data_IF_977235328104
#
_entry.id   IF_977235328104
#
_cell.length_a   1.000
_cell.length_b   1.000
_cell.length_c   1.000
_cell.angle_alpha   90.00
_cell.angle_beta   90.00
_cell.angle_gamma   90.00
#
_symmetry.space_group_name_H-M   'P 1'
#
loop_
_entity.id
_entity.type
_entity.pdbx_description
1 polymer ?
#
# COMPACT_ATOMS: atom_id res chain seq x y z
N UNK A 1 -1.21 57.15 67.69
CA UNK A 1 -1.03 55.68 66.85
C UNK A 1 -1.83 56.13 65.86
N UNK A 2 -1.25 56.03 64.56
CA UNK A 2 -2.10 55.57 63.26
C UNK A 2 -1.66 54.47 62.84
N UNK A 3 -2.90 54.03 62.94
CA UNK A 3 -2.64 52.03 62.12
C UNK A 3 -3.21 52.69 60.37
N UNK A 4 -2.18 52.11 59.90
CA UNK A 4 -1.74 52.13 58.25
C UNK A 4 -2.53 50.61 57.69
N UNK A 5 -3.33 50.77 56.80
CA UNK A 5 -4.00 49.38 56.36
C UNK A 5 -3.36 49.05 54.76
N UNK A 6 -2.49 48.62 55.02
CA UNK A 6 -1.64 47.99 53.59
C UNK A 6 -3.04 47.38 53.02
N UNK A 7 -3.35 47.63 51.72
CA UNK A 7 -4.44 46.92 50.83
C UNK A 7 -3.19 46.16 49.55
N UNK A 8 -3.31 44.99 50.24
CA UNK A 8 -2.66 43.84 49.37
C UNK A 8 -3.73 43.60 48.36
N UNK A 9 -3.56 43.81 46.76
CA UNK A 9 -4.05 43.43 46.22
C UNK A 9 -3.48 42.15 45.56
N UNK A 10 -4.72 41.38 45.70
CA UNK A 10 -4.47 40.07 45.00
C UNK A 10 -4.93 40.25 43.92
N UNK A 11 -3.38 39.62 42.85
CA UNK A 11 -3.26 39.98 41.67
C UNK A 11 -4.06 38.02 41.31
N UNK A 12 -5.41 37.47 40.70
CA UNK A 12 -5.40 36.43 39.82
C UNK A 12 -5.47 36.09 38.60
N UNK A 13 -3.78 35.54 38.41
CA UNK A 13 -3.62 35.39 37.59
C UNK A 13 -4.32 34.12 37.28
N UNK A 14 -5.44 34.55 36.03
CA UNK A 14 -5.66 33.84 35.40
C UNK A 14 -5.06 32.81 34.47
N UNK A 15 -4.19 31.88 34.54
CA UNK A 15 -4.15 30.92 33.07
C UNK A 15 -5.51 30.64 32.66
N UNK A 16 -5.59 31.20 31.38
CA UNK A 16 -6.50 30.81 30.46
C UNK A 16 -5.08 29.71 29.60
N UNK A 17 -5.58 28.34 30.22
CA UNK A 17 -5.44 27.30 29.00
C UNK A 17 -6.11 27.22 27.63
N UNK A 18 -5.37 27.84 27.00
CA UNK A 18 -5.91 27.83 25.31
C UNK A 18 -5.58 26.17 25.54
N UNK A 19 -6.21 25.16 25.72
CA UNK A 19 -6.40 24.30 25.63
C UNK A 19 -6.82 23.99 23.50
N UNK A 20 -5.83 23.92 22.98
CA UNK A 20 -5.23 23.18 21.88
C UNK A 20 -6.27 22.45 21.57
N UNK A 21 -7.77 22.30 21.29
CA UNK A 21 -8.28 21.34 20.30
C UNK A 21 -7.80 19.61 19.79
N UNK A 22 -7.01 19.17 20.68
CA UNK A 22 -6.89 17.94 20.22
C UNK A 22 -7.89 16.59 19.73
N UNK A 23 -7.85 16.91 18.60
CA UNK A 23 -8.51 16.45 17.63
C UNK A 23 -7.39 14.87 17.58
N UNK A 24 -8.99 13.89 18.04
CA UNK A 24 -8.54 12.50 18.14
C UNK A 24 -8.99 12.08 17.11
N UNK A 25 -7.38 11.23 16.57
CA UNK A 25 -7.58 10.86 15.48
C UNK A 25 -9.21 9.66 16.16
N UNK A 26 -9.68 9.10 14.30
CA UNK A 26 -10.75 8.58 14.19
C UNK A 26 -10.10 6.98 13.70
N UNK A 27 -10.85 6.03 14.89
CA UNK A 27 -9.99 4.61 14.50
C UNK A 27 -11.22 4.17 12.60
N UNK A 28 -11.46 4.76 12.25
CA UNK A 28 -12.41 4.75 11.33
C UNK A 28 -12.81 6.06 10.41
N UNK A 29 -11.66 6.26 9.30
CA UNK A 29 -12.52 7.70 8.18
C UNK A 29 -13.09 6.89 7.16
N UNK A 30 -13.46 8.12 6.44
CA UNK A 30 -14.61 7.93 5.48
C UNK A 30 -13.97 9.03 3.78
N UNK A 31 -14.08 8.24 2.78
CA UNK A 31 -13.77 9.11 1.76
C UNK A 31 -14.84 8.78 0.63
N UNK A 32 -14.96 10.13 -0.08
CA UNK A 32 -16.22 9.88 -1.41
C UNK A 32 -15.85 10.62 -2.44
N UNK A 33 -16.45 9.90 -3.31
CA UNK A 33 -16.49 10.89 -4.79
C UNK A 33 -16.90 12.61 -4.56
N UNK A 34 -17.71 12.76 -4.07
CA UNK A 34 -18.21 14.07 -3.56
C UNK A 34 -17.70 14.42 -2.22
N UNK A 35 -16.50 13.76 -1.50
CA UNK A 35 -16.03 14.49 -0.07
C UNK A 35 -15.25 15.90 0.01
N UNK A 36 -14.63 15.66 0.91
CA UNK A 36 -13.87 17.23 0.95
C UNK A 36 -12.87 16.91 2.14
N UNK A 37 -11.38 17.29 1.85
CA UNK A 37 -10.41 17.02 2.68
C UNK A 37 -10.68 18.20 3.91
N UNK A 38 -11.16 19.34 3.72
CA UNK A 38 -11.34 19.97 5.01
C UNK A 38 -12.35 19.08 6.25
N UNK A 39 -13.03 18.38 5.47
CA UNK A 39 -13.83 17.97 6.65
C UNK A 39 -13.43 16.75 7.54
N UNK A 40 -13.72 16.88 8.82
CA UNK A 40 -13.58 15.56 9.86
C UNK A 40 -13.29 14.40 9.03
N UNK A 41 -13.23 13.72 7.71
CA UNK A 41 -13.95 12.01 7.32
C UNK A 41 -14.77 11.42 8.39
N UNK A 42 -15.61 11.90 9.30
CA UNK A 42 -16.70 10.78 9.18
C UNK A 42 -17.76 10.46 8.08
N UNK A 43 -18.58 9.64 8.43
CA UNK A 43 -19.45 8.99 7.21
C UNK A 43 -20.08 9.98 6.44
N UNK A 44 -20.94 11.34 7.10
CA UNK A 44 -21.48 12.23 7.08
C UNK A 44 -20.79 13.28 6.35
N UNK A 45 -19.64 13.45 6.76
CA UNK A 45 -18.64 14.29 6.18
C UNK A 45 -17.30 13.68 5.81
N UNK A 46 -17.49 13.28 4.79
CA UNK A 46 -15.93 12.26 4.52
C UNK A 46 -15.06 12.78 3.32
N UNK A 47 -14.28 12.69 3.79
CA UNK A 47 -12.80 13.28 2.68
C UNK A 47 -12.70 13.41 1.18
N UNK A 48 -12.19 13.77 0.85
CA UNK A 48 -11.92 13.22 -0.70
C UNK A 48 -11.16 12.30 -1.45
N UNK A 49 -9.77 12.67 -0.68
CA UNK A 49 -8.70 11.34 -0.58
C UNK A 49 -7.98 10.91 0.06
N UNK A 50 -7.69 10.00 0.01
CA UNK A 50 -7.07 9.12 1.02
C UNK A 50 -5.97 9.79 1.93
N UNK A 51 -5.21 10.40 0.91
CA UNK A 51 -4.09 11.64 1.80
C UNK A 51 -4.43 12.68 2.32
N UNK A 52 -5.76 13.20 2.62
CA UNK A 52 -6.28 14.01 3.17
C UNK A 52 -6.89 12.91 4.55
N UNK A 53 -7.59 11.78 3.94
CA UNK A 53 -8.49 11.04 5.19
C UNK A 53 -7.26 10.45 6.21
N UNK A 54 -6.01 9.89 5.63
CA UNK A 54 -5.18 9.25 6.51
C UNK A 54 -4.49 10.15 7.52
N UNK A 55 -4.40 11.55 7.34
CA UNK A 55 -3.89 12.35 8.60
C UNK A 55 -5.00 12.42 9.60
N UNK A 56 -6.07 12.12 9.38
CA UNK A 56 -7.18 11.88 9.88
C UNK A 56 -7.53 10.76 10.87
N UNK A 57 -6.85 9.46 10.05
CA UNK A 57 -7.18 8.07 10.92
C UNK A 57 -6.24 7.77 11.88
N UNK A 58 -6.55 7.45 12.89
CA UNK A 58 -5.55 6.83 14.25
C UNK A 58 -4.82 5.78 13.56
N UNK A 59 -3.30 5.54 14.02
CA UNK A 59 -2.90 4.38 13.80
C UNK A 59 -3.72 2.79 13.87
N UNK A 60 -3.43 2.26 12.78
CA UNK A 60 -3.87 0.80 13.18
C UNK A 60 -5.45 0.92 12.61
N UNK A 61 -5.70 2.29 12.30
CA UNK A 61 -7.48 2.43 12.10
C UNK A 61 -7.79 2.15 10.38
N UNK A 62 -9.16 2.26 10.09
CA UNK A 62 -9.41 2.19 8.64
C UNK A 62 -9.73 3.38 7.88
N UNK A 63 -9.40 3.64 6.78
CA UNK A 63 -10.18 4.39 5.89
C UNK A 63 -11.72 3.31 5.03
N UNK A 64 -12.45 4.06 4.52
CA UNK A 64 -12.99 3.24 4.43
C UNK A 64 -13.76 4.27 2.87
N UNK A 65 -13.81 3.41 1.72
CA UNK A 65 -14.51 4.16 1.13
C UNK A 65 -16.00 4.25 0.82
N UNK A 66 -16.90 5.20 0.26
CA UNK A 66 -18.52 5.40 0.39
C UNK A 66 -19.15 4.80 -0.60
N UNK A 67 -18.72 5.82 -1.83
CA UNK A 67 -19.17 5.35 -2.83
C UNK A 67 -18.07 5.53 -4.30
N UNK A 68 -18.45 5.63 -5.62
CA UNK A 68 -17.61 5.23 -6.70
C UNK A 68 -16.98 6.27 -6.57
N UNK A 69 -15.10 6.54 -7.07
CA UNK A 69 -14.77 7.50 -7.57
C UNK A 69 -13.04 7.64 -7.22
N UNK A 70 -12.24 8.89 -7.73
CA UNK A 70 -10.81 8.51 -7.89
C UNK A 70 -10.30 9.46 -6.42
N UNK A 71 -9.28 8.30 -5.67
CA UNK A 71 -9.11 8.87 -4.67
C UNK A 71 -7.65 9.67 -3.99
N UNK A 72 -7.13 9.71 -5.43
CA UNK A 72 -5.56 10.06 -5.76
C UNK A 72 -4.67 8.83 -5.11
N UNK A 73 -3.09 9.58 -5.35
CA UNK A 73 -2.30 8.71 -4.53
C UNK A 73 -2.13 8.93 -3.14
N UNK A 74 -1.22 7.99 -2.26
CA UNK A 74 -0.77 8.07 -0.95
C UNK A 74 0.39 7.25 -0.30
N UNK A 75 0.60 8.13 0.42
CA UNK A 75 1.53 7.81 1.01
C UNK A 75 1.66 7.28 2.46
N UNK A 76 2.01 5.99 2.85
CA UNK A 76 1.60 5.38 3.88
C UNK A 76 2.35 5.28 4.97
N UNK A 77 2.40 5.84 5.68
CA UNK A 77 3.22 6.26 7.19
C UNK A 77 3.45 5.69 8.47
N UNK A 78 2.11 4.97 8.54
CA UNK A 78 1.44 4.40 9.55
C UNK A 78 0.84 3.19 9.64
N UNK A 79 0.89 1.63 10.16
CA UNK A 79 -0.28 0.70 10.17
C UNK A 79 -1.56 1.50 9.58
N UNK A 80 -2.02 1.04 8.55
CA UNK A 80 -3.84 1.12 8.50
C UNK A 80 -4.22 0.06 7.48
N UNK A 81 -5.59 -0.08 7.33
CA UNK A 81 -6.37 -0.47 6.38
C UNK A 81 -7.48 0.62 5.92
N UNK A 82 -7.23 0.15 4.09
CA UNK A 82 -7.81 1.04 3.42
C UNK A 82 -8.24 -0.02 2.79
N UNK A 83 -9.85 0.45 2.79
CA UNK A 83 -11.08 -0.65 2.08
C UNK A 83 -11.76 -0.07 1.75
N UNK A 84 -11.72 -0.22 0.25
CA UNK A 84 -12.63 -0.60 -1.24
C UNK A 84 -13.53 -0.68 -1.60
N UNK A 85 -14.47 -0.44 -2.08
CA UNK A 85 -16.27 -1.09 -2.55
C UNK A 85 -16.06 -1.83 -4.07
N UNK A 86 -14.52 -2.77 -4.33
CA UNK A 86 -14.17 -2.92 -5.70
C UNK A 86 -13.68 -2.09 -6.60
N UNK A 87 -13.68 -2.52 -8.09
CA UNK A 87 -12.87 -1.50 -9.02
C UNK A 87 -13.67 -0.09 -9.39
N UNK A 88 -14.56 0.27 -8.53
CA UNK A 88 -14.98 1.82 -8.27
C UNK A 88 -14.56 2.49 -7.25
N UNK A 89 -13.60 2.03 -6.39
CA UNK A 89 -12.47 2.88 -5.42
C UNK A 89 -11.03 2.68 -6.61
N UNK A 90 -11.07 3.99 -6.77
CA UNK A 90 -9.82 3.94 -7.62
C UNK A 90 -8.49 4.75 -7.46
N UNK A 91 -6.97 4.47 -7.45
CA UNK A 91 -5.97 5.52 -7.13
C UNK A 91 -5.50 5.45 -8.89
N UNK A 92 -5.76 6.76 -9.05
CA UNK A 92 -4.82 7.21 -10.73
C UNK A 92 -3.85 7.65 -10.24
N UNK A 93 -2.53 7.14 -10.97
CA UNK A 93 -1.14 7.71 -10.83
C UNK A 93 -0.83 7.84 -12.01
N UNK A 94 -1.40 8.79 -13.11
CA UNK A 94 -0.66 8.97 -14.18
C UNK A 94 1.00 9.91 -14.17
N UNK A 95 2.36 9.42 -14.18
CA UNK A 95 3.19 10.17 -14.38
C UNK A 95 3.92 9.92 -12.78
N UNK A 96 3.06 9.50 -11.72
CA UNK A 96 2.95 9.05 -10.57
C UNK A 96 3.43 7.76 -9.64
N UNK A 97 3.97 7.72 -8.64
CA UNK A 97 3.69 6.08 -7.52
C UNK A 97 2.25 6.32 -7.57
N UNK A 98 1.63 5.30 -7.11
CA UNK A 98 -0.06 4.97 -6.50
C UNK A 98 0.21 5.29 -5.25
N UNK A 99 0.65 4.17 -4.75
CA UNK A 99 0.59 3.45 -3.29
C UNK A 99 2.02 3.80 -2.35
N UNK A 100 2.58 4.93 -1.76
CA UNK A 100 4.12 4.37 -1.37
C UNK A 100 4.12 4.01 0.23
N UNK A 101 4.75 3.08 0.67
CA UNK A 101 4.61 2.56 2.35
C UNK A 101 5.16 2.72 2.37
N UNK A 102 5.79 3.57 3.89
CA UNK A 102 7.28 4.03 4.09
C UNK A 102 6.87 3.78 5.79
N UNK A 103 7.28 3.02 6.63
CA UNK A 103 6.63 3.19 7.90
C UNK A 103 7.92 3.04 8.56
N UNK A 104 8.79 4.28 8.73
CA UNK A 104 10.14 4.66 9.82
C UNK A 104 9.65 4.54 11.22
N UNK A 105 8.85 4.81 11.81
CA UNK A 105 8.94 4.35 13.15
C UNK A 105 7.59 3.16 13.80
N UNK A 106 8.58 2.86 14.22
CA UNK A 106 7.37 1.42 14.96
C UNK A 106 5.81 1.81 15.44
N UNK A 107 5.25 0.86 15.75
CA UNK A 107 3.91 1.08 16.33
C UNK A 107 4.14 0.86 17.53
N UNK A 108 3.60 1.17 18.44
CA UNK A 108 3.84 1.24 19.65
C UNK A 108 3.23 -0.37 20.20
N UNK A 109 2.51 -1.58 20.69
CA UNK A 109 2.07 -2.27 21.24
C UNK A 109 0.79 -2.24 22.00
N UNK A 110 -0.11 -2.95 21.74
CA UNK A 110 -0.40 -4.02 20.90
C UNK A 110 -0.23 -4.12 19.36
N UNK A 111 -0.26 -2.98 18.51
CA UNK A 111 -0.18 -2.32 17.43
C UNK A 111 0.64 -3.45 16.59
N UNK A 112 0.78 -3.71 15.08
CA UNK A 112 1.71 -4.33 14.42
C UNK A 112 1.77 -3.19 12.82
N UNK A 113 3.23 -3.22 12.57
CA UNK A 113 3.58 -2.99 11.43
C UNK A 113 3.02 -3.53 10.27
N UNK A 114 1.86 -3.37 10.35
CA UNK A 114 0.84 -3.94 8.84
C UNK A 114 0.08 -3.15 8.31
N UNK A 115 -0.35 -3.05 6.76
CA UNK A 115 -0.80 -2.10 5.74
C UNK A 115 -1.69 -3.21 5.55
N UNK A 116 -3.01 -2.87 5.17
CA UNK A 116 -3.29 -3.88 4.64
C UNK A 116 -4.45 -2.65 3.59
N UNK A 117 -4.14 -3.27 2.21
CA UNK A 117 -5.24 -2.42 1.45
C UNK A 117 -6.54 -3.62 0.45
N UNK A 118 -7.31 -3.35 0.03
CA UNK A 118 -8.29 -4.44 -0.27
C UNK A 118 -9.04 -3.68 -1.05
N UNK A 119 -10.07 -4.33 -1.79
CA UNK A 119 -10.88 -4.10 -2.85
C UNK A 119 -11.04 -2.63 -3.70
N UNK A 120 -9.39 -3.00 -4.22
CA UNK A 120 -8.74 -1.06 -4.50
C UNK A 120 -8.24 -1.41 -6.11
N UNK A 121 -8.58 -0.55 -7.15
CA UNK A 121 -8.26 -0.22 -8.24
C UNK A 121 -6.81 0.57 -8.28
N UNK A 122 -5.67 0.17 -8.99
CA UNK A 122 -4.65 1.17 -9.03
C UNK A 122 -3.84 1.40 -10.40
N UNK A 123 -4.30 1.87 -10.63
CA UNK A 123 -4.27 2.92 -12.02
C UNK A 123 -3.03 3.69 -12.74
N UNK A 124 -1.95 3.48 -13.22
CA UNK A 124 -1.14 3.88 -13.55
C UNK A 124 -1.62 4.56 -15.25
N UNK A 125 -2.16 4.46 -15.97
CA UNK A 125 -2.47 4.47 -17.20
C UNK A 125 -2.94 6.26 -16.93
N UNK A 126 -2.48 6.62 -18.51
CA UNK A 126 -2.72 8.15 -18.63
C UNK A 126 -1.29 8.39 -19.50
N UNK A 127 -1.57 9.85 -20.03
CA UNK A 127 -0.61 10.40 -20.93
C UNK A 127 0.62 10.16 -20.48
N UNK A 128 1.16 10.06 -19.52
CA UNK A 128 2.70 9.73 -18.76
C UNK A 128 2.06 8.35 -17.85
N UNK A 129 2.33 7.23 -18.02
CA UNK A 129 2.16 6.16 -16.92
C UNK A 129 3.65 6.41 -15.74
N UNK A 130 2.38 5.99 -15.12
CA UNK A 130 2.80 5.99 -13.77
C UNK A 130 4.01 5.25 -13.41
N UNK A 131 5.38 5.50 -12.13
CA UNK A 131 6.23 4.41 -12.37
C UNK A 131 5.93 3.12 -11.79
N UNK A 132 5.33 2.92 -10.23
CA UNK A 132 5.05 2.20 -9.89
C UNK A 132 4.20 2.41 -8.97
N UNK A 133 3.56 1.22 -9.34
CA UNK A 133 1.80 0.73 -8.53
C UNK A 133 1.68 0.58 -7.02
N UNK A 134 2.47 -0.12 -6.10
CA UNK A 134 2.87 0.07 -4.57
C UNK A 134 4.11 0.19 -4.54
N UNK A 135 5.16 0.91 -4.22
CA UNK A 135 6.18 0.86 -3.41
C UNK A 135 6.93 0.86 -2.10
N UNK A 136 7.35 -0.37 -1.44
CA UNK A 136 7.02 -0.28 0.04
C UNK A 136 8.47 -0.59 0.19
N UNK A 137 8.70 0.04 1.31
CA UNK A 137 10.04 0.78 1.47
C UNK A 137 10.03 0.26 3.37
N UNK A 138 11.33 -0.65 3.54
CA UNK A 138 11.49 -1.46 4.97
C UNK A 138 10.87 -2.30 5.47
N UNK A 139 10.51 -2.41 6.82
CA UNK A 139 10.38 -3.43 7.79
C UNK A 139 9.09 -3.34 8.19
N UNK A 140 7.95 -3.82 6.77
CA UNK A 140 6.80 -3.45 7.11
C UNK A 140 5.83 -4.56 6.30
N UNK A 141 4.90 -5.14 6.96
CA UNK A 141 4.31 -6.49 6.48
C UNK A 141 3.07 -5.51 5.80
N UNK A 142 2.86 -5.98 4.42
CA UNK A 142 1.30 -5.85 3.70
C UNK A 142 0.87 -6.82 3.54
N UNK A 143 -0.71 -6.73 3.46
CA UNK A 143 -1.64 -7.18 2.69
C UNK A 143 -2.36 -6.66 1.34
N UNK A 144 -2.48 -7.55 0.49
CA UNK A 144 -3.13 -6.89 -0.40
C UNK A 144 -4.18 -7.89 -0.62
N UNK A 145 -5.59 -7.94 -1.09
CA UNK A 145 -6.56 -8.67 -1.29
C UNK A 145 -7.80 -8.39 -2.18
N UNK A 146 -7.74 -9.02 -2.99
CA UNK A 146 -8.82 -8.07 -4.34
C UNK A 146 -8.10 -6.86 -4.80
N UNK A 147 -6.83 -6.58 -5.16
CA UNK A 147 -6.04 -5.13 -5.57
C UNK A 147 -6.11 -5.49 -7.28
N UNK A 148 -6.35 -4.79 -7.98
CA UNK A 148 -5.89 -4.61 -9.47
C UNK A 148 -5.18 -3.44 -9.44
N UNK A 149 -3.51 -4.03 -10.02
CA UNK A 149 -2.60 -2.81 -10.55
C UNK A 149 -2.16 -3.12 -12.03
N UNK A 150 -2.28 -1.55 -12.64
CA UNK A 150 -2.27 -2.08 -14.10
C UNK A 150 -1.73 -0.80 -14.53
N UNK A 151 -1.14 -0.82 -15.68
CA UNK A 151 -0.50 0.68 -16.79
C UNK A 151 0.74 1.62 -15.59
N UNK A 152 1.32 0.84 -15.32
CA UNK A 152 2.90 1.26 -14.91
C UNK A 152 4.10 0.81 -15.63
N UNK A 153 4.90 1.64 -15.74
CA UNK A 153 5.80 1.65 -16.67
C UNK A 153 6.97 0.90 -16.22
N UNK A 154 7.24 1.03 -14.35
CA UNK A 154 8.71 0.58 -13.90
C UNK A 154 7.64 -0.97 -13.19
N UNK A 155 7.15 -0.77 -12.33
CA UNK A 155 7.19 -1.92 -11.33
C UNK A 155 5.23 -2.21 -11.08
N UNK A 156 4.45 -3.28 -10.86
CA UNK A 156 3.07 -2.88 -10.78
C UNK A 156 3.54 -3.09 -8.86
N UNK A 157 4.13 -3.58 -8.42
CA UNK A 157 4.67 -3.69 -6.91
C UNK A 157 6.37 -3.74 -6.61
N UNK A 158 6.70 -2.72 -5.93
CA UNK A 158 8.36 -2.75 -6.09
C UNK A 158 8.51 -3.27 -4.51
N UNK A 159 8.63 -4.44 -3.71
CA UNK A 159 9.08 -4.24 -2.27
C UNK A 159 11.02 -4.39 -1.97
N UNK A 160 11.01 -3.40 -1.06
CA UNK A 160 12.40 -3.39 -0.61
C UNK A 160 12.53 -3.44 0.74
N UNK A 161 13.97 -3.93 1.64
CA UNK A 161 13.97 -4.22 2.46
C UNK A 161 13.93 -5.45 2.98
N UNK A 162 13.28 -5.58 4.95
CA UNK A 162 13.40 -6.55 5.31
C UNK A 162 11.43 -6.63 4.90
N UNK A 163 10.82 -6.10 4.16
CA UNK A 163 9.31 -5.94 4.34
C UNK A 163 8.46 -7.97 3.55
N UNK A 164 7.25 -7.76 4.05
CA UNK A 164 6.67 -9.04 3.93
C UNK A 164 5.77 -8.58 3.29
N UNK A 165 5.24 -9.11 1.66
CA UNK A 165 4.60 -8.85 1.20
C UNK A 165 3.10 -9.97 0.55
N UNK A 166 2.20 -9.83 1.12
CA UNK A 166 1.27 -10.63 0.70
C UNK A 166 0.03 -10.25 0.02
N UNK A 167 0.08 -11.54 -1.35
CA UNK A 167 -0.86 -10.88 -2.30
C UNK A 167 -1.72 -12.00 -2.31
N UNK A 168 -2.79 -11.63 -2.61
CA UNK A 168 -4.23 -12.77 -3.27
C UNK A 168 -5.13 -12.03 -3.42
N UNK A 169 -5.90 -13.07 -4.34
CA UNK A 169 -7.30 -13.05 -5.18
C UNK A 169 -7.21 -11.36 -6.15
N UNK A 170 -5.64 -11.22 -6.61
CA UNK A 170 -5.17 -9.82 -6.98
C UNK A 170 -5.15 -10.17 -8.82
N UNK A 171 -4.77 -9.27 -9.67
CA UNK A 171 -4.38 -8.93 -11.02
C UNK A 171 -3.42 -8.09 -11.13
N UNK A 172 -2.47 -8.62 -11.96
CA UNK A 172 -1.36 -7.50 -12.16
C UNK A 172 -1.27 -7.60 -13.66
N UNK A 173 -1.58 -6.56 -14.65
CA UNK A 173 -1.37 -6.25 -15.62
C UNK A 173 -0.81 -4.90 -16.51
N UNK A 174 -0.33 -5.18 -17.82
CA UNK A 174 -0.37 -4.27 -18.97
C UNK A 174 1.15 -3.50 -17.71
N UNK A 175 2.10 -3.72 -17.66
CA UNK A 175 2.73 -3.41 -16.36
C UNK A 175 4.50 -3.44 -17.81
N UNK A 176 4.73 -2.30 -18.25
CA UNK A 176 6.29 -2.29 -18.76
C UNK A 176 7.32 -2.50 -18.56
N UNK A 177 7.26 -2.84 -16.77
CA UNK A 177 8.63 -3.43 -16.54
C UNK A 177 8.38 -4.92 -15.61
N UNK A 178 8.49 -4.73 -13.82
CA UNK A 178 8.48 -5.85 -13.36
C UNK A 178 7.09 -5.79 -13.13
N UNK A 179 5.73 -6.75 -13.10
CA UNK A 179 4.98 -6.82 -12.68
C UNK A 179 4.76 -7.01 -10.72
N UNK A 180 5.76 -8.38 -10.72
CA UNK A 180 5.91 -8.07 -8.74
C UNK A 180 7.43 -8.38 -8.87
N UNK A 181 7.72 -7.57 -8.37
CA UNK A 181 9.15 -7.04 -8.12
C UNK A 181 9.92 -7.15 -6.68
N UNK A 182 10.23 -8.25 -6.09
CA UNK A 182 11.15 -7.94 -4.94
C UNK A 182 12.62 -7.91 -4.66
N UNK A 183 13.14 -6.78 -3.87
CA UNK A 183 14.73 -6.37 -3.55
C UNK A 183 15.03 -6.60 -2.58
N UNK A 184 16.58 -6.69 -2.36
CA UNK A 184 17.09 -6.26 -0.93
C UNK A 184 16.76 -7.06 0.37
N UNK A 185 16.55 -8.53 0.38
CA UNK A 185 16.16 -9.37 1.54
C UNK A 185 14.57 -9.37 1.57
N UNK A 186 13.97 -8.50 0.82
CA UNK A 186 12.38 -8.39 0.79
C UNK A 186 11.76 -9.72 0.45
N UNK A 187 10.30 -10.20 1.02
CA UNK A 187 9.93 -11.27 0.19
C UNK A 187 8.40 -10.93 0.10
N UNK A 188 7.68 -11.63 -1.01
CA UNK A 188 6.51 -11.39 -1.40
C UNK A 188 5.59 -12.97 -1.52
N UNK A 189 4.61 -13.33 -1.16
CA UNK A 189 3.97 -14.96 -1.41
C UNK A 189 2.28 -14.07 -2.36
N UNK A 190 2.38 -14.87 -2.75
CA UNK A 190 1.04 -14.58 -4.24
C UNK A 190 0.66 -15.93 -4.04
N UNK A 191 -0.84 -15.44 -3.79
CA UNK A 191 -1.63 -16.97 -4.05
C UNK A 191 -2.95 -16.48 -4.58
N UNK A 192 -3.73 -17.07 -5.35
CA UNK A 192 -5.01 -17.08 -6.09
C UNK A 192 -4.92 -15.77 -7.08
N UNK A 193 -3.76 -15.80 -7.85
CA UNK A 193 -4.02 -13.81 -8.68
C UNK A 193 -3.38 -14.63 -10.13
N UNK A 194 -3.75 -12.90 -10.64
CA UNK A 194 -3.55 -13.19 -12.18
C UNK A 194 -2.50 -12.23 -12.12
N UNK A 195 -1.55 -12.55 -13.25
CA UNK A 195 -0.48 -11.94 -13.24
C UNK A 195 -0.16 -12.06 -14.74
N UNK A 196 -0.61 -10.77 -15.72
CA UNK A 196 -0.96 -11.04 -17.55
C UNK A 196 -0.50 -9.92 -18.08
N UNK A 197 -0.01 -10.21 -19.17
CA UNK A 197 0.48 -8.96 -20.66
C UNK A 197 0.89 -8.26 -19.69
N UNK A 198 2.66 -8.47 -18.96
CA UNK A 198 3.26 -7.53 -18.73
C UNK A 198 4.68 -7.78 -19.27
N UNK A 199 5.43 -7.19 -18.87
CA UNK A 199 6.81 -7.35 -19.87
C UNK A 199 7.39 -8.49 -18.80
N UNK A 200 7.57 -8.24 -17.59
CA UNK A 200 8.18 -9.67 -16.71
C UNK A 200 6.72 -9.87 -15.67
N UNK A 201 6.50 -10.84 -15.37
CA UNK A 201 5.59 -10.82 -14.42
C UNK A 201 6.43 -11.29 -13.01
N UNK A 202 7.14 -12.25 -12.63
CA UNK A 202 7.93 -12.15 -11.69
C UNK A 202 9.52 -11.72 -11.49
N UNK A 203 9.79 -11.61 -10.66
CA UNK A 203 11.58 -11.30 -10.76
C UNK A 203 12.01 -10.82 -9.00
N UNK A 204 12.74 -11.93 -8.48
CA UNK A 204 13.02 -11.61 -7.28
C UNK A 204 14.49 -11.38 -7.62
N UNK A 205 15.30 -9.98 -7.03
CA UNK A 205 16.63 -10.02 -6.79
C UNK A 205 17.15 -9.66 -5.40
N UNK A 206 18.31 -9.48 -5.34
CA UNK A 206 19.20 -9.26 -4.10
C UNK A 206 19.04 -9.84 -3.42
N UNK A 207 19.08 -11.52 -2.92
CA UNK A 207 18.85 -11.86 -1.85
C UNK A 207 17.39 -12.10 -0.90
N UNK A 208 16.24 -11.42 -2.23
CA UNK A 208 14.91 -11.37 -1.83
C UNK A 208 14.18 -12.72 -2.08
N UNK A 209 12.93 -12.98 -2.17
CA UNK A 209 12.19 -14.68 -2.12
C UNK A 209 10.75 -14.07 -2.72
N UNK A 210 10.35 -14.52 -3.93
CA UNK A 210 8.80 -14.73 -4.28
C UNK A 210 8.40 -16.14 -4.13
N UNK A 211 7.23 -16.52 -3.22
CA UNK A 211 6.73 -17.75 -3.31
C UNK A 211 5.69 -17.46 -3.83
N UNK A 212 4.83 -18.66 -4.55
CA UNK A 212 4.12 -18.98 -5.56
C UNK A 212 2.91 -19.64 -5.47
N UNK A 213 1.85 -19.75 -5.62
CA UNK A 213 0.96 -20.47 -5.10
C UNK A 213 -0.40 -20.27 -5.71
N UNK A 214 -0.72 -21.25 -6.71
CA UNK A 214 -2.45 -21.32 -7.14
C UNK A 214 -2.42 -20.26 -8.65
N UNK A 215 -1.68 -19.64 -8.77
CA UNK A 215 -1.32 -18.24 -9.79
C UNK A 215 -1.63 -18.88 -11.02
N UNK A 216 -2.48 -17.80 -11.82
CA UNK A 216 -1.98 -17.95 -13.76
C UNK A 216 -1.13 -16.55 -13.98
N UNK A 217 -0.22 -17.33 -14.81
CA UNK A 217 0.78 -16.21 -15.04
C UNK A 217 1.01 -16.66 -16.49
N UNK A 218 -0.12 -15.55 -17.31
CA UNK A 218 -0.18 -15.71 -18.85
C UNK A 218 0.31 -14.47 -19.80
N UNK A 219 0.50 -14.38 -21.18
CA UNK A 219 0.62 -13.88 -21.70
C UNK A 219 1.93 -12.44 -21.10
N UNK A 220 2.95 -13.02 -20.73
CA UNK A 220 3.88 -11.67 -20.38
C UNK A 220 5.07 -12.39 -21.20
N UNK A 221 5.69 -11.06 -21.48
CA UNK A 221 7.34 -11.42 -22.12
C UNK A 221 7.83 -12.28 -21.70
N UNK A 222 8.16 -12.47 -20.31
CA UNK A 222 8.80 -13.00 -19.58
C UNK A 222 8.10 -13.44 -18.01
N UNK A 223 7.68 -14.85 -18.05
CA UNK A 223 6.90 -15.27 -17.06
C UNK A 223 7.53 -15.23 -15.30
N UNK A 224 8.73 -15.92 -15.03
CA UNK A 224 9.49 -15.74 -14.74
C UNK A 224 11.01 -15.22 -14.84
N UNK A 225 11.51 -14.26 -14.44
CA UNK A 225 12.75 -13.90 -14.11
C UNK A 225 13.60 -14.01 -12.68
N UNK A 226 14.73 -14.16 -13.23
CA UNK A 226 16.06 -14.17 -11.46
C UNK A 226 16.82 -13.27 -11.30
N UNK A 227 16.89 -12.47 -10.75
CA UNK A 227 17.84 -11.26 -10.57
C UNK A 227 19.05 -11.95 -9.92
N UNK A 228 20.29 -11.43 -9.86
CA UNK A 228 21.08 -11.64 -8.91
C UNK A 228 21.19 -12.09 -7.57
N UNK A 229 20.88 -13.34 -6.98
CA UNK A 229 20.58 -13.64 -5.54
C UNK A 229 19.02 -13.53 -4.72
N UNK A 230 18.17 -13.51 -6.25
CA UNK A 230 16.74 -14.15 -5.61
C UNK A 230 16.44 -14.99 -5.76
N UNK A 231 15.99 -15.59 -5.06
CA UNK A 231 14.84 -16.60 -5.00
C UNK A 231 13.60 -16.98 -5.75
N UNK A 232 13.27 -17.60 -6.11
CA UNK A 232 11.59 -18.06 -6.88
C UNK A 232 11.13 -18.80 -6.35
N UNK A 233 10.00 -19.91 -5.55
CA UNK A 233 9.47 -20.91 -4.75
C UNK A 233 8.37 -21.09 -5.18
N UNK A 234 7.90 -21.91 -5.67
CA UNK A 234 6.55 -22.70 -6.28
C UNK A 234 6.01 -23.75 -5.16
N UNK A 235 4.77 -23.83 -5.02
CA UNK A 235 4.17 -24.95 -4.68
C UNK A 235 3.79 -25.69 -5.81
N UNK A 236 3.77 -25.53 -6.91
CA UNK A 236 3.85 -26.02 -8.10
C UNK A 236 2.32 -26.72 -8.61
N UNK A 237 1.76 -25.64 -8.51
CA UNK A 237 0.15 -25.45 -8.82
C UNK A 237 -0.21 -24.42 -9.89
N UNK A 238 1.28 -23.51 -10.02
CA UNK A 238 0.50 -22.41 -11.08
C UNK A 238 0.83 -22.49 -12.33
N UNK A 239 -0.35 -22.09 -13.02
CA UNK A 239 -0.35 -22.11 -14.48
C UNK A 239 0.39 -21.05 -15.19
N UNK A 240 0.74 -21.67 -16.23
CA UNK A 240 1.66 -20.84 -16.81
C UNK A 240 2.06 -21.40 -18.44
N UNK A 241 1.24 -20.08 -19.29
CA UNK A 241 0.71 -20.37 -20.51
C UNK A 241 1.40 -18.66 -21.51
N UNK A 242 1.78 -19.19 -22.31
CA UNK A 242 2.22 -17.88 -24.06
C UNK A 242 3.21 -16.77 -23.40
N UNK A 243 4.19 -17.39 -22.16
CA UNK A 243 4.97 -16.24 -21.71
C UNK A 243 6.06 -16.53 -22.88
N UNK A 244 6.53 -15.69 -23.94
CA UNK A 244 7.32 -16.03 -24.79
C UNK A 244 8.79 -15.62 -24.57
N UNK A 245 9.28 -15.25 -23.95
CA UNK A 245 10.64 -15.40 -23.55
C UNK A 245 10.98 -13.67 -23.96
N UNK A 246 11.61 -12.74 -22.83
CA UNK A 246 12.67 -11.79 -23.07
C UNK A 246 13.72 -11.92 -23.43
N UNK A 247 14.30 -10.61 -23.44
CA UNK A 247 15.87 -9.99 -23.25
C UNK A 247 16.42 -10.88 -21.82
N UNK A 248 15.39 -11.10 -20.65
CA UNK A 248 15.84 -11.45 -19.45
C UNK A 248 16.37 -12.60 -19.30
N UNK A 249 16.79 -13.30 -18.78
CA UNK A 249 17.28 -14.83 -18.71
C UNK A 249 16.23 -15.63 -18.12
N UNK A 250 15.21 -16.26 -18.82
CA UNK A 250 14.09 -16.79 -17.88
C UNK A 250 14.59 -17.69 -16.79
N UNK A 251 14.17 -17.71 -15.67
CA UNK A 251 14.12 -18.81 -14.69
C UNK A 251 13.09 -20.29 -14.19
N UNK A 252 13.26 -20.82 -13.48
CA UNK A 252 12.50 -21.79 -13.05
C UNK A 252 12.74 -22.17 -11.59
N UNK A 253 11.47 -22.12 -10.61
CA UNK A 253 11.08 -22.08 -9.69
C UNK A 253 12.68 -23.46 -8.97
N UNK A 254 13.46 -22.78 -7.70
CA UNK A 254 14.28 -23.33 -7.46
C UNK A 254 13.75 -24.20 -5.78
N UNK A 255 12.78 -23.50 -5.46
CA UNK A 255 12.50 -23.32 -3.82
C UNK A 255 11.00 -24.21 -4.44
N UNK A 256 10.71 -25.75 -3.77
CA UNK A 256 9.61 -25.78 -2.94
C UNK A 256 8.70 -25.43 -2.23
N UNK A 257 7.67 -25.73 -2.28
CA UNK A 257 6.82 -24.68 -1.13
C UNK A 257 5.92 -26.22 -0.38
N UNK A 258 6.56 -27.07 0.20
CA UNK A 258 5.31 -27.97 1.02
C UNK A 258 3.74 -27.79 0.86
N UNK A 259 2.77 -28.15 0.05
CA UNK A 259 1.59 -28.12 0.12
C UNK A 259 1.45 -29.31 1.14
N UNK A 260 0.92 -28.95 2.60
CA UNK A 260 -0.06 -30.02 3.48
C UNK A 260 -1.39 -29.94 3.98
#
# INVERSE_FOLDING_TARGET
MKFSFGRTALVLVGCLFLGTPAFAQATRTWVSGVGNDADPCSRTAPCKTFAGAISKTATGGEISVLDPGGFGTITITKPITISGIGEQSSILASGLQGVIINITVAPTPPQTNTVTLRNIQINGAGVALGTNGIHVFGATKVVLDNVNIFGFSTNGILSEGTSQVFITNSVLSNISGVAVHSTVSSSIAVENSEIVANNIAVQPDAGSTVRLSNNGVYNNLTGFACGTGGTLASASNNRKANNVGGAVAVCDPTVAITVQ
#
